data_IF_988633816759
#
_entry.id   IF_988633816759
#
_cell.length_a   1.000
_cell.length_b   1.000
_cell.length_c   1.000
_cell.angle_alpha   90.00
_cell.angle_beta   90.00
_cell.angle_gamma   90.00
#
_symmetry.space_group_name_H-M   'P 1'
#
loop_
_entity.id
_entity.type
_entity.pdbx_description
1 polymer ?
#
# COMPACT_ATOMS: atom_id res chain seq x y z
N UNK A 1 26.18 48.36 35.90
CA UNK A 1 25.56 47.43 36.11
C UNK A 1 24.87 47.10 35.02
N UNK A 2 25.51 46.01 34.40
CA UNK A 2 25.15 45.30 33.55
C UNK A 2 24.27 44.36 33.60
N UNK A 3 22.55 44.14 32.96
CA UNK A 3 21.70 43.40 33.13
C UNK A 3 21.65 42.26 32.08
N UNK A 4 22.57 41.17 32.53
CA UNK A 4 22.03 40.42 30.98
C UNK A 4 21.02 39.47 31.01
N UNK A 5 20.07 40.02 30.46
CA UNK A 5 19.15 38.77 29.76
C UNK A 5 18.59 37.81 29.24
N UNK A 6 18.58 36.87 30.51
CA UNK A 6 18.77 35.27 29.69
C UNK A 6 17.42 34.83 29.19
N UNK A 7 17.71 34.85 27.42
CA UNK A 7 16.43 34.28 26.98
C UNK A 7 16.66 32.82 26.81
N UNK A 8 15.56 32.33 27.77
CA UNK A 8 15.81 30.66 27.92
C UNK A 8 14.67 30.12 26.57
N UNK A 9 15.29 29.91 25.79
CA UNK A 9 14.19 28.90 24.06
C UNK A 9 14.05 28.01 25.07
N UNK A 10 12.52 28.05 24.85
CA UNK A 10 11.58 26.59 25.56
C UNK A 10 11.49 25.90 24.43
N UNK A 11 12.57 24.85 23.67
CA UNK A 11 12.54 23.91 22.85
C UNK A 11 10.82 22.88 23.09
N UNK A 12 9.46 23.11 22.66
CA UNK A 12 9.00 22.40 22.94
C UNK A 12 9.04 21.13 21.90
N UNK A 13 9.02 20.21 22.71
CA UNK A 13 9.49 18.43 21.67
C UNK A 13 8.02 18.41 21.57
N UNK A 14 7.59 18.64 20.64
CA UNK A 14 6.24 18.16 20.47
C UNK A 14 6.61 16.52 19.84
N UNK A 15 6.07 16.06 21.41
CA UNK A 15 5.76 14.32 20.60
C UNK A 15 4.85 14.12 19.64
N UNK A 16 5.22 13.78 18.64
CA UNK A 16 4.96 12.94 17.40
C UNK A 16 4.04 12.07 17.98
N UNK A 17 2.46 12.64 18.23
CA UNK A 17 1.43 10.86 18.32
C UNK A 17 1.74 9.87 16.69
N UNK A 18 2.85 9.11 17.58
CA UNK A 18 3.07 8.14 16.10
C UNK A 18 1.96 7.01 16.20
N UNK A 19 1.02 7.03 14.80
CA UNK A 19 -0.02 5.57 14.76
C UNK A 19 0.49 4.63 15.07
N UNK A 20 -0.43 3.14 15.40
CA UNK A 20 0.15 1.70 15.74
C UNK A 20 0.75 1.93 13.73
N UNK A 21 2.07 1.05 14.17
CA UNK A 21 2.94 0.19 13.29
C UNK A 21 2.07 -0.95 12.46
N UNK A 22 1.91 -0.32 11.14
CA UNK A 22 1.09 -1.31 10.56
C UNK A 22 2.15 -2.30 9.61
N UNK A 23 3.41 -1.89 9.26
CA UNK A 23 4.55 -2.78 8.88
C UNK A 23 5.85 -1.97 8.71
N UNK A 24 6.30 -2.46 7.85
CA UNK A 24 7.90 -1.82 7.40
C UNK A 24 8.34 -2.19 6.32
N UNK A 25 9.27 -0.76 5.26
CA UNK A 25 10.08 -1.24 4.65
C UNK A 25 11.17 -2.26 4.26
N UNK A 26 11.05 -3.11 4.07
CA UNK A 26 12.20 -4.65 4.00
C UNK A 26 13.25 -4.66 2.86
N UNK A 27 12.97 -3.59 1.96
CA UNK A 27 13.82 -3.78 0.92
C UNK A 27 13.59 -2.27 0.12
N UNK A 28 14.61 -1.59 -0.23
CA UNK A 28 14.21 -0.23 -1.07
C UNK A 28 15.83 0.06 -1.87
N UNK A 29 15.21 0.37 -3.33
CA UNK A 29 16.38 1.14 -3.74
C UNK A 29 16.01 2.48 -4.87
N UNK A 30 17.28 3.39 -5.28
CA UNK A 30 16.81 4.33 -5.69
C UNK A 30 16.01 5.69 -4.65
N UNK A 31 15.41 6.63 -5.07
CA UNK A 31 15.18 7.13 -4.61
C UNK A 31 13.34 7.10 -3.97
N UNK A 32 13.09 7.32 -2.61
CA UNK A 32 11.55 6.93 -2.17
C UNK A 32 11.57 6.92 -1.30
N UNK A 33 10.32 7.92 -0.71
CA UNK A 33 9.95 9.07 0.43
C UNK A 33 8.76 8.49 0.81
N UNK A 34 8.31 9.21 2.02
CA UNK A 34 6.93 9.17 2.51
C UNK A 34 6.76 10.45 3.04
N UNK A 35 5.43 10.99 2.87
CA UNK A 35 4.72 11.78 3.49
C UNK A 35 3.95 11.34 4.82
N UNK A 36 4.02 11.89 5.60
CA UNK A 36 3.04 11.90 6.61
C UNK A 36 2.97 13.11 7.29
N UNK A 37 1.60 13.20 7.82
CA UNK A 37 1.53 14.76 8.58
C UNK A 37 1.67 15.97 8.13
N UNK A 38 1.77 16.17 6.71
CA UNK A 38 2.55 17.26 5.71
C UNK A 38 3.83 17.32 5.58
N UNK A 39 4.54 16.07 6.37
CA UNK A 39 5.76 16.23 6.32
C UNK A 39 6.81 15.13 5.37
N UNK A 40 7.25 15.50 4.65
CA UNK A 40 8.15 14.45 3.67
C UNK A 40 9.68 13.90 3.60
N UNK A 41 9.89 13.05 4.04
CA UNK A 41 11.09 12.05 4.42
C UNK A 41 11.12 11.13 3.82
N UNK A 42 12.80 10.73 3.92
CA UNK A 42 13.16 9.90 2.80
C UNK A 42 12.64 8.33 3.63
N UNK A 43 12.44 7.81 2.79
CA UNK A 43 12.23 6.28 3.29
C UNK A 43 13.50 5.14 3.09
N UNK A 44 14.23 4.40 4.60
CA UNK A 44 15.17 3.48 4.16
C UNK A 44 14.54 1.67 4.68
N UNK A 45 15.36 0.94 5.13
CA UNK A 45 15.09 -0.38 5.40
C UNK A 45 14.68 0.00 6.72
N UNK A 46 14.05 -1.13 7.16
CA UNK A 46 13.19 -0.72 8.70
C UNK A 46 12.49 0.58 9.08
N UNK A 47 12.02 1.24 7.86
CA UNK A 47 11.25 2.33 8.14
C UNK A 47 9.95 1.69 8.14
N UNK A 48 9.44 2.24 9.14
CA UNK A 48 8.17 1.68 9.75
C UNK A 48 6.74 2.37 9.13
N UNK A 49 6.26 1.56 9.13
CA UNK A 49 4.83 1.95 8.17
C UNK A 49 3.38 2.55 9.17
N UNK A 50 2.72 3.42 8.65
CA UNK A 50 1.47 3.84 9.72
C UNK A 50 0.26 4.08 9.23
N UNK A 51 -0.85 4.22 9.17
CA UNK A 51 -2.04 4.69 8.42
C UNK A 51 -1.36 5.89 7.61
N UNK A 52 -2.27 6.21 6.37
CA UNK A 52 -2.23 7.45 6.21
C UNK A 52 -0.89 7.74 5.32
N UNK A 53 -0.22 6.85 5.58
CA UNK A 53 1.82 7.37 4.75
C UNK A 53 0.97 7.26 3.43
N UNK A 54 1.73 8.03 2.80
CA UNK A 54 1.98 8.73 0.92
C UNK A 54 3.00 7.72 0.69
N UNK A 55 3.42 6.75 -0.02
CA UNK A 55 4.72 6.34 -0.28
C UNK A 55 4.93 7.11 -1.65
N UNK A 56 5.97 7.14 -2.06
CA UNK A 56 6.69 7.76 -3.69
C UNK A 56 7.92 7.11 -3.70
N UNK A 57 7.83 6.25 -5.00
CA UNK A 57 9.34 5.90 -5.65
C UNK A 57 9.65 6.77 -6.81
N UNK A 58 10.81 7.69 -7.23
CA UNK A 58 11.23 8.00 -8.16
C UNK A 58 11.76 7.07 -9.30
N UNK A 59 12.00 7.70 -10.50
CA UNK A 59 12.29 7.00 -11.76
C UNK A 59 13.47 5.74 -11.39
N UNK A 60 13.96 5.93 -10.67
CA UNK A 60 14.91 4.96 -10.37
C UNK A 60 14.93 3.99 -9.06
N UNK A 61 13.51 4.67 -8.32
CA UNK A 61 13.25 3.99 -6.97
C UNK A 61 12.10 2.55 -6.90
N UNK A 62 12.44 1.76 -5.95
CA UNK A 62 11.57 0.97 -5.98
C UNK A 62 11.72 0.50 -4.40
N UNK A 63 10.42 0.17 -3.76
CA UNK A 63 10.30 -0.17 -2.35
C UNK A 63 9.55 -1.71 -2.26
N UNK A 64 9.74 -2.56 -0.96
CA UNK A 64 9.33 -3.42 -0.56
C UNK A 64 8.79 -3.43 0.51
N UNK A 65 7.32 -3.06 0.90
CA UNK A 65 6.78 -3.12 2.18
C UNK A 65 5.91 -4.79 2.94
N UNK A 66 6.48 -4.59 3.83
CA UNK A 66 5.88 -5.74 4.58
C UNK A 66 5.13 -5.50 5.48
N UNK A 67 3.61 -6.07 5.95
CA UNK A 67 2.51 -5.85 6.54
C UNK A 67 2.60 -6.46 7.80
N UNK A 68 2.27 -6.35 9.28
CA UNK A 68 2.19 -6.99 10.18
C UNK A 68 1.79 -8.22 10.14
N UNK A 69 0.81 -8.60 9.12
CA UNK A 69 -0.42 -9.57 8.79
C UNK A 69 1.07 -10.71 7.48
N UNK A 70 2.10 -10.04 7.32
CA UNK A 70 2.67 -10.80 6.63
C UNK A 70 2.64 -10.34 4.77
N UNK A 71 1.02 -9.80 4.76
CA UNK A 71 0.95 -8.71 3.31
C UNK A 71 2.38 -8.52 2.63
N UNK A 72 2.48 -8.53 1.92
CA UNK A 72 3.83 -7.78 0.88
C UNK A 72 3.59 -6.99 -0.42
N UNK A 73 4.45 -5.47 -0.44
CA UNK A 73 3.34 -5.10 -1.69
C UNK A 73 4.75 -4.44 -2.22
N UNK A 74 5.27 -4.85 -3.62
CA UNK A 74 6.67 -3.87 -4.06
C UNK A 74 6.09 -2.66 -4.98
N UNK A 75 6.34 -2.01 -4.60
CA UNK A 75 6.61 -0.88 -5.79
C UNK A 75 8.00 -0.65 -6.47
N UNK A 76 7.62 -0.42 -7.81
CA UNK A 76 8.12 -0.34 -8.90
C UNK A 76 8.41 1.42 -9.19
N UNK A 77 9.30 1.68 -10.14
CA UNK A 77 9.99 3.13 -10.37
C UNK A 77 8.11 3.73 -10.34
N UNK A 78 8.56 5.45 -9.91
CA UNK A 78 7.48 6.48 -10.37
C UNK A 78 5.85 5.66 -9.75
N UNK A 79 5.73 5.15 -8.68
CA UNK A 79 4.78 4.52 -8.01
C UNK A 79 4.26 5.27 -6.59
N UNK A 80 3.22 5.88 -6.39
CA UNK A 80 2.56 6.39 -5.53
C UNK A 80 1.29 5.51 -5.10
N UNK A 81 1.63 5.56 -3.45
CA UNK A 81 0.95 4.28 -2.70
C UNK A 81 0.39 5.26 -1.33
N UNK A 82 -0.67 5.22 -1.21
CA UNK A 82 -1.57 5.51 0.15
C UNK A 82 -1.98 4.12 0.92
N UNK A 83 -1.33 4.08 2.32
CA UNK A 83 -2.15 3.03 3.51
C UNK A 83 -3.17 3.77 3.62
N UNK A 84 -4.31 3.49 3.28
CA UNK A 84 -5.87 4.04 3.38
C UNK A 84 -6.43 3.58 5.17
N UNK A 85 -6.13 1.93 5.03
CA UNK A 85 -6.71 1.45 6.39
C UNK A 85 -5.78 0.24 6.63
N UNK A 86 -5.83 0.25 7.79
CA UNK A 86 -5.27 -1.47 8.00
C UNK A 86 -5.83 -2.24 9.71
N UNK A 87 -6.16 -2.61 9.66
CA UNK A 87 -6.74 -3.44 10.63
C UNK A 87 -6.35 -5.54 10.75
N UNK A 88 -5.33 -5.68 11.88
CA UNK A 88 -5.33 -6.80 11.98
C UNK A 88 -5.14 -7.04 13.14
N UNK A 89 -6.03 -7.71 13.75
CA UNK A 89 -6.92 -8.06 15.22
C UNK A 89 -7.12 -9.30 15.92
N UNK A 90 -6.69 -10.42 16.00
CA UNK A 90 -7.10 -11.67 16.27
C UNK A 90 -7.33 -11.78 17.54
N UNK A 91 -7.06 -10.86 18.42
CA UNK A 91 -7.54 -11.00 19.88
C UNK A 91 -8.44 -10.95 20.17
N UNK A 92 -9.28 -9.84 19.49
CA UNK A 92 -11.01 -9.52 19.17
C UNK A 92 -12.31 -10.33 18.90
N UNK A 93 -13.47 -10.03 19.47
CA UNK A 93 -14.52 -10.81 19.14
C UNK A 93 -15.49 -9.82 18.66
N UNK A 94 -16.20 -9.96 17.63
CA UNK A 94 -15.37 -10.62 15.79
C UNK A 94 -14.24 -10.02 15.67
N UNK A 95 -13.13 -10.84 15.42
CA UNK A 95 -11.97 -10.35 14.61
C UNK A 95 -11.80 -9.00 13.76
N UNK A 96 -10.95 -8.18 13.96
CA UNK A 96 -11.14 -7.12 12.80
C UNK A 96 -9.68 -7.29 11.82
N UNK A 97 -10.35 -7.82 10.99
CA UNK A 97 -9.51 -7.85 9.49
C UNK A 97 -9.67 -7.04 8.38
N UNK A 98 -8.95 -5.82 7.72
CA UNK A 98 -9.54 -5.40 6.97
C UNK A 98 -7.75 -4.09 6.15
N UNK A 99 -8.38 -4.32 4.69
CA UNK A 99 -6.74 -3.84 3.94
C UNK A 99 -7.29 -2.77 3.07
N UNK A 100 -7.21 -1.50 3.08
CA UNK A 100 -7.46 -0.88 2.07
C UNK A 100 -6.31 0.17 1.67
N UNK A 101 -5.76 0.37 0.52
CA UNK A 101 -4.71 0.29 -0.01
C UNK A 101 -4.89 1.22 -1.76
N UNK A 102 -4.34 2.73 -1.69
CA UNK A 102 -4.57 3.02 -3.15
C UNK A 102 -3.14 3.36 -3.78
N UNK A 103 -3.58 3.23 -5.08
CA UNK A 103 -2.23 3.09 -5.81
C UNK A 103 -3.04 4.46 -7.17
N UNK A 104 -2.38 5.29 -7.21
CA UNK A 104 -2.89 6.38 -7.85
C UNK A 104 -1.92 6.02 -9.40
N UNK A 105 -0.48 5.81 -9.21
CA UNK A 105 -0.08 5.88 -10.80
C UNK A 105 1.16 5.14 -10.38
N UNK A 106 1.54 4.38 -11.14
CA UNK A 106 3.33 3.44 -11.03
C UNK A 106 2.88 1.49 -11.70
N UNK A 107 3.85 1.04 -11.11
CA UNK A 107 3.71 -0.39 -11.18
C UNK A 107 3.67 -0.87 -9.87
N UNK A 108 2.95 -2.14 -9.70
CA UNK A 108 3.39 -2.94 -8.10
C UNK A 108 2.93 -4.06 -8.30
N UNK A 109 2.89 -5.28 -7.36
CA UNK A 109 2.71 -6.29 -6.97
C UNK A 109 2.05 -6.25 -5.65
N UNK A 110 1.18 -7.27 -5.41
CA UNK A 110 0.81 -7.43 -3.96
C UNK A 110 1.03 -9.46 -4.33
N UNK A 111 1.11 -9.53 -2.69
CA UNK A 111 1.17 -10.76 -2.22
C UNK A 111 0.59 -10.82 -0.84
N UNK A 112 -0.87 -12.00 -1.04
CA UNK A 112 -1.41 -11.88 0.21
C UNK A 112 -0.86 -12.30 1.61
N UNK A 113 -1.03 -11.59 2.74
CA UNK A 113 -1.20 -11.91 3.98
C UNK A 113 -2.16 -12.84 4.74
N UNK A 114 -2.25 -13.14 6.20
CA UNK A 114 -2.78 -13.18 7.38
C UNK A 114 -4.35 -12.46 6.53
N UNK A 115 -4.76 -11.35 6.44
CA UNK A 115 -5.86 -10.72 6.53
C UNK A 115 -6.75 -11.08 5.47
N UNK A 116 -6.37 -11.27 4.68
CA UNK A 116 -7.06 -12.23 3.07
C UNK A 116 -7.26 -13.69 3.03
N UNK A 117 -6.07 -14.43 3.94
CA UNK A 117 -6.02 -15.33 3.84
C UNK A 117 -6.75 -16.17 5.08
N UNK A 118 -7.30 -15.15 5.92
CA UNK A 118 -8.14 -15.71 7.35
C UNK A 118 -9.98 -15.39 6.53
N UNK A 119 -9.89 -14.61 5.38
CA UNK A 119 -11.14 -14.09 5.12
C UNK A 119 -11.29 -12.90 5.56
N UNK A 120 -10.65 -11.91 5.69
CA UNK A 120 -10.83 -10.81 5.76
C UNK A 120 -11.04 -9.61 4.59
N UNK A 121 -11.30 -8.63 4.37
CA UNK A 121 -11.46 -7.86 3.38
C UNK A 121 -10.26 -7.15 2.89
N UNK A 122 -9.74 -7.51 1.67
CA UNK A 122 -8.54 -6.26 0.92
C UNK A 122 -9.09 -5.74 -0.31
N UNK A 123 -8.95 -4.76 -0.47
CA UNK A 123 -9.18 -3.77 -1.42
C UNK A 123 -8.15 -2.79 -1.98
N UNK A 124 -7.96 -2.84 -2.90
CA UNK A 124 -6.37 -2.45 -3.41
C UNK A 124 -7.36 -1.07 -4.86
N UNK A 125 -7.42 -0.11 -4.54
CA UNK A 125 -7.94 1.15 -5.28
C UNK A 125 -6.72 1.52 -6.19
N UNK A 126 -7.12 1.16 -7.79
CA UNK A 126 -5.62 1.03 -8.58
C UNK A 126 -6.62 2.36 -9.59
N UNK A 127 -6.37 3.47 -9.47
CA UNK A 127 -6.61 4.29 -10.65
C UNK A 127 -8.36 4.33 -10.95
N UNK A 128 -8.81 3.68 -12.02
CA UNK A 128 -10.26 3.56 -12.26
C UNK A 128 -10.86 2.35 -11.96
N UNK A 129 -9.78 1.40 -10.98
CA UNK A 129 -10.33 0.23 -10.51
C UNK A 129 -10.38 0.05 -9.22
N UNK A 130 -11.48 -0.74 -8.41
CA UNK A 130 -11.07 -1.16 -7.18
C UNK A 130 -11.04 -3.06 -7.66
N UNK A 131 -9.74 -3.49 -6.67
CA UNK A 131 -9.69 -4.61 -6.86
C UNK A 131 -9.42 -5.83 -5.59
N UNK A 132 -10.64 -6.33 -5.25
CA UNK A 132 -10.59 -6.82 -4.36
C UNK A 132 -10.13 -8.08 -4.32
N UNK A 133 -9.34 -9.33 -3.26
CA UNK A 133 -8.33 -9.82 -3.51
C UNK A 133 -8.89 -11.24 -2.73
N UNK A 134 -8.80 -12.41 -2.68
CA UNK A 134 -8.99 -13.47 -2.05
C UNK A 134 -7.74 -14.71 -2.36
N UNK A 135 -6.81 -14.29 -1.29
CA UNK A 135 -5.70 -15.67 -0.81
C UNK A 135 -4.44 -15.86 -2.45
N UNK A 136 -3.91 -14.62 -3.17
CA UNK A 136 -3.35 -14.86 -4.30
C UNK A 136 -2.50 -13.81 -4.39
N UNK A 137 -1.56 -13.84 -5.59
CA UNK A 137 -0.81 -12.64 -5.89
C UNK A 137 -0.76 -12.10 -7.05
N UNK A 138 -0.65 -10.80 -7.41
CA UNK A 138 -1.14 -10.19 -8.64
C UNK A 138 -0.32 -8.92 -8.71
N UNK A 139 0.19 -8.63 -10.25
CA UNK A 139 0.99 -7.18 -10.54
C UNK A 139 -0.27 -6.40 -10.82
N UNK A 140 0.18 -5.36 -10.80
CA UNK A 140 -0.57 -3.87 -11.51
C UNK A 140 0.19 -3.20 -11.96
N UNK A 141 -0.24 -2.56 -13.07
CA UNK A 141 -0.26 -1.06 -13.53
C UNK A 141 -1.33 0.05 -13.54
N UNK A 142 -0.60 1.16 -13.30
CA UNK A 142 -1.81 2.35 -13.18
C UNK A 142 -1.00 3.56 -13.90
N UNK A 143 -1.83 3.95 -15.39
CA UNK A 143 -0.85 4.93 -15.86
C UNK A 143 -1.48 6.37 -15.32
N UNK A 144 -0.74 7.60 -15.65
CA UNK A 144 -1.28 9.09 -15.32
C UNK A 144 -2.88 8.97 -15.70
N UNK A 145 -3.42 8.52 -16.79
CA UNK A 145 -5.08 8.60 -17.08
C UNK A 145 -5.65 7.70 -15.80
N UNK A 146 -5.25 7.06 -15.30
CA UNK A 146 -6.14 6.22 -14.19
C UNK A 146 -6.44 4.74 -14.98
N UNK A 147 -5.89 4.54 -15.88
CA UNK A 147 -6.07 3.01 -16.88
C UNK A 147 -5.07 2.51 -15.86
N UNK A 148 -5.88 0.95 -15.57
CA UNK A 148 -5.61 0.18 -14.75
C UNK A 148 -5.15 -1.81 -15.46
N UNK A 149 -4.18 -2.12 -15.34
CA UNK A 149 -4.03 -3.21 -15.59
C UNK A 149 -3.98 -4.60 -14.84
N UNK A 150 -4.33 -5.35 -14.30
CA UNK A 150 -4.42 -6.21 -13.26
C UNK A 150 -4.10 -7.73 -14.05
N UNK A 151 -3.19 -8.29 -13.61
CA UNK A 151 -2.57 -9.85 -13.80
C UNK A 151 -2.63 -10.66 -13.07
N UNK A 152 -3.50 -11.69 -12.55
CA UNK A 152 -3.02 -12.18 -11.50
C UNK A 152 -1.80 -13.51 -11.72
N UNK A 153 -1.43 -13.68 -10.92
CA UNK A 153 -0.22 -14.60 -10.70
C UNK A 153 0.12 -15.43 -9.48
N UNK A 154 0.56 -16.57 -9.40
CA UNK A 154 0.80 -17.19 -8.38
C UNK A 154 1.17 -16.68 -7.18
N UNK A 155 0.94 -17.16 -6.00
CA UNK A 155 1.60 -16.42 -4.52
C UNK A 155 3.12 -17.42 -4.37
N UNK A 156 4.03 -16.84 -3.65
CA UNK A 156 4.97 -17.59 -3.44
C UNK A 156 5.18 -18.98 -3.16
N UNK A 157 4.06 -19.72 -2.93
CA UNK A 157 3.85 -21.47 -2.16
C UNK A 157 3.15 -21.63 -4.04
N UNK A 158 3.48 -21.25 -4.77
CA UNK A 158 2.53 -21.38 -6.32
C UNK A 158 0.95 -21.71 -6.24
N UNK A 159 0.35 -20.86 -4.85
CA UNK A 159 -0.81 -21.07 -5.20
C UNK A 159 -1.99 -20.06 -5.50
N UNK A 160 -2.87 -20.37 -6.58
CA UNK A 160 -3.58 -19.12 -7.55
C UNK A 160 -4.67 -19.02 -6.86
N UNK A 161 -5.52 -17.98 -6.42
CA UNK A 161 -6.39 -17.79 -5.35
C UNK A 161 -7.25 -17.27 -6.72
N UNK A 162 -8.13 -15.78 -6.37
CA UNK A 162 -8.68 -15.27 -7.15
C UNK A 162 -8.87 -13.33 -6.87
N UNK A 163 -9.06 -12.59 -7.71
CA UNK A 163 -8.87 -11.31 -8.33
C UNK A 163 -10.20 -10.72 -8.54
N UNK A 164 -10.82 -10.03 -7.87
CA UNK A 164 -12.00 -9.35 -8.49
C UNK A 164 -11.77 -7.69 -9.00
N UNK A 165 -11.96 -7.76 -10.12
CA UNK A 165 -11.89 -6.33 -10.81
C UNK A 165 -13.04 -5.81 -10.66
N UNK A 166 -13.22 -4.42 -10.56
CA UNK A 166 -14.48 -3.94 -10.64
C UNK A 166 -14.19 -2.21 -10.89
N UNK A 167 -15.34 -1.59 -11.46
CA UNK A 167 -15.51 -0.25 -11.48
C UNK A 167 -16.92 -0.15 -11.89
N UNK A 168 -17.21 1.53 -12.17
CA UNK A 168 -18.97 1.98 -12.20
C UNK A 168 -19.56 1.14 -13.30
N UNK A 169 -18.85 0.81 -14.52
CA UNK A 169 -18.99 -0.09 -15.85
C UNK A 169 -19.71 -1.67 -15.38
N UNK A 170 -18.72 -2.12 -14.38
CA UNK A 170 -19.14 -3.44 -13.61
C UNK A 170 -18.13 -4.44 -12.65
N UNK A 171 -17.91 -5.51 -12.70
CA UNK A 171 -17.33 -6.61 -12.48
C UNK A 171 -16.62 -7.38 -13.11
N UNK A 172 -15.19 -7.87 -12.97
CA UNK A 172 -14.64 -9.32 -13.68
C UNK A 172 -13.69 -9.85 -12.48
N UNK A 173 -13.81 -11.11 -12.47
CA UNK A 173 -13.27 -11.69 -11.62
C UNK A 173 -12.11 -12.76 -12.39
N UNK A 174 -10.91 -12.77 -11.99
CA UNK A 174 -9.65 -13.19 -12.66
C UNK A 174 -9.36 -14.37 -12.08
N UNK A 175 -9.32 -16.05 -12.20
CA UNK A 175 -9.14 -17.12 -11.70
C UNK A 175 -8.15 -17.87 -12.25
N UNK A 176 -7.48 -17.84 -13.44
CA UNK A 176 -6.15 -18.23 -14.10
C UNK A 176 -5.19 -17.27 -13.94
N UNK A 177 -3.79 -17.93 -13.24
CA UNK A 177 -2.69 -17.65 -13.64
C UNK A 177 -1.86 -16.90 -15.01
N UNK A 178 -1.88 -15.67 -14.68
CA UNK A 178 -1.46 -14.80 -16.19
C UNK A 178 -2.42 -14.25 -16.78
N UNK A 179 -3.62 -14.73 -16.54
CA UNK A 179 -4.61 -13.83 -17.15
C UNK A 179 -4.58 -12.36 -16.73
N UNK A 180 -5.21 -11.05 -17.44
CA UNK A 180 -5.36 -10.01 -16.88
C UNK A 180 -6.60 -9.35 -17.54
N UNK A 181 -7.05 -8.06 -16.54
CA UNK A 181 -8.32 -7.55 -16.87
C UNK A 181 -7.45 -5.84 -17.27
N UNK A 182 -8.02 -5.14 -17.96
CA UNK A 182 -7.71 -3.81 -18.25
C UNK A 182 -8.93 -3.02 -17.85
N UNK A 183 -8.81 -2.19 -17.15
CA UNK A 183 -9.68 -1.09 -16.70
C UNK A 183 -9.36 0.68 -17.42
N UNK A 184 -10.26 0.71 -18.30
CA UNK A 184 -10.21 1.98 -19.22
C UNK A 184 -11.41 2.89 -18.52
N UNK A 185 -10.74 4.15 -18.36
CA UNK A 185 -11.55 4.94 -17.68
C UNK A 185 -13.05 4.70 -17.66
N UNK A 186 -14.05 3.81 -17.59
CA UNK A 186 -15.20 3.44 -17.34
C UNK A 186 -15.76 1.92 -18.18
N UNK A 187 -14.64 1.62 -18.93
CA UNK A 187 -15.03 0.44 -19.40
C UNK A 187 -14.04 -0.66 -18.85
N UNK A 188 -14.78 -2.23 -18.32
CA UNK A 188 -13.60 -3.36 -18.43
C UNK A 188 -13.68 -4.13 -19.73
N UNK A 189 -12.59 -4.36 -20.09
CA UNK A 189 -11.50 -5.20 -21.48
C UNK A 189 -11.07 -6.33 -20.38
#
# INVERSE_FOLDING_TARGET
FIVSFLVLFCTSTISQITGPKVGEVIGQMGTTWNERDGETQNTSMGYELQMRDFLQTGEDGGMILNYVDGTKFTMGPNTELTIDEFAFDTSVVPIELAMNVSVNVGTFTYESGSVSNLGGEVNINAGNATITVQGTAFSGTVDTSGKATITLLPDSDGVVGQVTVSNDAGSQTITNAYNSVTVLSNDLT
#
